data_IF_453723102096
#
_entry.id   IF_453723102096
#
_cell.length_a   1.000
_cell.length_b   1.000
_cell.length_c   1.000
_cell.angle_alpha   90.00
_cell.angle_beta   90.00
_cell.angle_gamma   90.00
#
_symmetry.space_group_name_H-M   'P 1'
#
loop_
_entity.id
_entity.type
_entity.pdbx_description
1 polymer ?
#
# COMPACT_ATOMS: atom_id res chain seq x y z
N UNK A 1 27.94 -18.31 -41.84
CA UNK A 1 28.81 -16.94 -43.09
C UNK A 1 29.29 -16.18 -42.34
N UNK A 2 30.82 -16.85 -41.98
CA UNK A 2 31.70 -15.37 -42.02
C UNK A 2 31.53 -14.13 -41.55
N UNK A 3 32.56 -14.24 -40.31
CA UNK A 3 33.94 -13.90 -39.69
C UNK A 3 34.55 -12.28 -40.40
N UNK A 4 34.84 -11.67 -39.84
CA UNK A 4 36.05 -10.62 -40.24
C UNK A 4 36.54 -10.28 -38.30
N UNK A 5 37.46 -10.77 -37.51
CA UNK A 5 38.64 -10.06 -36.88
C UNK A 5 39.84 -9.13 -37.65
N UNK A 6 39.97 -7.72 -37.05
CA UNK A 6 41.06 -7.46 -37.26
C UNK A 6 41.19 -6.46 -36.12
N UNK A 7 42.34 -6.42 -35.24
CA UNK A 7 43.38 -6.69 -35.22
C UNK A 7 44.95 -5.41 -35.97
N UNK A 8 44.83 -4.80 -34.75
CA UNK A 8 46.50 -3.96 -35.00
C UNK A 8 46.72 -3.19 -33.91
N UNK A 9 47.77 -3.82 -33.10
CA UNK A 9 49.14 -4.08 -33.63
C UNK A 9 49.99 -2.70 -33.19
N UNK A 10 50.26 -1.92 -31.94
CA UNK A 10 52.13 -1.70 -32.10
C UNK A 10 52.86 -0.71 -32.82
N UNK A 11 53.00 0.47 -31.71
CA UNK A 11 53.96 1.21 -32.32
C UNK A 11 54.73 1.37 -30.67
N UNK A 12 55.72 1.41 -30.72
CA UNK A 12 57.07 1.31 -30.12
C UNK A 12 57.80 2.18 -30.57
N UNK A 13 58.17 3.37 -29.90
CA UNK A 13 59.33 4.61 -30.62
C UNK A 13 59.60 5.50 -29.38
N UNK A 14 60.47 5.39 -28.90
CA UNK A 14 61.80 5.24 -28.30
C UNK A 14 61.99 6.53 -29.18
N UNK A 15 62.42 7.88 -27.88
CA UNK A 15 63.53 8.49 -28.03
C UNK A 15 64.07 8.70 -26.65
N UNK A 16 65.28 8.52 -26.81
CA UNK A 16 66.29 8.49 -26.05
C UNK A 16 67.31 10.11 -26.62
N UNK A 17 67.62 10.72 -25.51
CA UNK A 17 68.81 11.87 -25.49
C UNK A 17 68.82 13.53 -25.56
N UNK A 18 69.14 13.74 -24.09
CA UNK A 18 69.02 15.45 -24.77
C UNK A 18 69.02 15.71 -23.41
N UNK A 19 70.59 16.09 -22.74
CA UNK A 19 71.35 16.78 -21.88
C UNK A 19 71.20 17.12 -20.65
N UNK A 20 71.86 16.41 -20.04
CA UNK A 20 72.90 17.29 -18.57
C UNK A 20 73.00 18.47 -19.11
N UNK A 21 72.95 19.10 -17.71
CA UNK A 21 73.71 20.39 -17.54
C UNK A 21 72.16 21.61 -16.99
N UNK A 22 72.36 21.73 -16.12
CA UNK A 22 72.21 23.07 -15.36
C UNK A 22 72.90 22.76 -13.58
N UNK A 23 73.51 23.08 -13.08
CA UNK A 23 73.88 23.20 -11.70
C UNK A 23 73.56 24.07 -11.22
N UNK A 24 73.31 24.49 -10.01
CA UNK A 24 73.28 25.82 -9.22
C UNK A 24 72.00 26.67 -9.26
N UNK A 25 71.13 26.25 -8.14
CA UNK A 25 70.96 27.64 -7.39
C UNK A 25 69.38 27.46 -7.02
N UNK A 26 69.09 27.06 -5.84
CA UNK A 26 67.65 27.73 -5.55
C UNK A 26 67.20 26.66 -4.61
N UNK A 27 67.71 26.47 -3.22
CA UNK A 27 66.52 26.19 -2.19
C UNK A 27 65.62 27.12 -2.05
N UNK A 28 64.95 26.49 -2.58
CA UNK A 28 63.10 27.33 -2.44
C UNK A 28 62.09 25.96 -2.11
N UNK A 29 61.54 25.47 -0.85
CA UNK A 29 60.99 24.53 -0.49
C UNK A 29 59.47 24.04 -1.61
N UNK A 30 60.07 23.40 -2.26
CA UNK A 30 59.23 22.08 -2.87
C UNK A 30 58.24 21.79 -1.71
N UNK A 31 57.34 22.49 -1.05
CA UNK A 31 56.25 21.81 0.37
C UNK A 31 55.17 21.59 -0.78
N UNK A 32 55.85 20.28 -0.48
CA UNK A 32 54.32 18.87 -1.40
C UNK A 32 53.25 19.68 -0.68
N UNK A 33 52.72 20.67 -1.63
CA UNK A 33 51.08 20.40 -1.14
C UNK A 33 50.40 18.80 -1.93
N UNK A 34 50.89 17.71 -0.62
CA UNK A 34 49.96 16.57 -0.37
C UNK A 34 48.84 17.42 0.28
N UNK A 35 47.75 17.61 -0.70
CA UNK A 35 46.40 18.12 -0.57
C UNK A 35 46.07 17.01 0.35
N UNK A 36 45.63 16.84 1.70
CA UNK A 36 45.09 16.15 2.58
C UNK A 36 43.82 16.00 2.64
N UNK A 37 43.50 14.77 1.69
CA UNK A 37 42.76 14.18 1.11
C UNK A 37 41.64 13.99 2.74
N UNK A 38 42.22 14.27 3.81
CA UNK A 38 41.65 13.50 5.08
C UNK A 38 40.92 14.68 5.61
N UNK A 39 40.39 15.82 5.44
CA UNK A 39 39.36 16.55 5.58
C UNK A 39 38.74 16.81 4.57
N UNK A 40 38.38 16.28 3.61
CA UNK A 40 37.23 15.96 2.95
C UNK A 40 36.23 15.18 4.06
N UNK A 41 35.45 16.14 4.72
CA UNK A 41 33.83 15.77 5.81
C UNK A 41 33.18 16.05 4.56
N UNK A 42 33.13 14.55 4.17
CA UNK A 42 31.83 14.30 3.38
C UNK A 42 30.63 14.66 4.40
N UNK A 43 30.15 15.47 4.21
CA UNK A 43 29.28 15.72 5.00
C UNK A 43 28.25 14.31 5.39
N UNK A 44 28.67 13.70 7.02
CA UNK A 44 28.04 12.38 6.92
C UNK A 44 26.74 12.94 6.77
N UNK A 45 25.87 13.06 5.26
CA UNK A 45 24.29 13.00 5.36
C UNK A 45 23.70 12.15 6.34
N UNK A 46 23.87 12.08 7.42
CA UNK A 46 22.69 11.29 8.25
C UNK A 46 21.71 11.63 7.52
N UNK A 47 20.69 10.48 6.69
CA UNK A 47 19.48 10.75 6.75
C UNK A 47 18.79 10.61 7.95
N UNK A 48 18.32 11.98 8.15
CA UNK A 48 16.78 12.09 9.59
C UNK A 48 15.75 11.57 8.98
N UNK A 49 15.74 9.94 9.54
CA UNK A 49 14.50 9.05 9.14
C UNK A 49 13.52 9.85 10.40
N UNK A 50 12.34 10.30 10.29
CA UNK A 50 11.37 10.00 11.17
C UNK A 50 11.17 8.96 12.15
N UNK A 51 11.30 8.50 13.34
CA UNK A 51 10.73 7.20 14.21
C UNK A 51 9.41 7.18 13.49
N UNK A 52 8.36 8.02 12.71
CA UNK A 52 6.77 7.40 12.57
C UNK A 52 7.19 6.33 10.89
N UNK A 53 7.99 6.95 10.81
CA UNK A 53 8.20 6.39 8.73
C UNK A 53 8.87 5.14 8.86
N UNK A 54 9.45 4.79 10.26
CA UNK A 54 10.39 3.18 10.64
C UNK A 54 9.70 2.05 11.48
N UNK A 55 8.73 2.83 12.30
CA UNK A 55 7.98 1.67 13.24
C UNK A 55 6.58 1.69 12.83
N UNK A 56 6.14 0.47 13.59
CA UNK A 56 4.59 0.52 13.54
C UNK A 56 4.30 0.21 15.22
N UNK A 57 2.99 0.89 15.62
CA UNK A 57 2.60 0.39 16.76
C UNK A 57 2.29 -0.93 17.27
N UNK A 58 2.95 -1.61 17.56
CA UNK A 58 2.34 -2.93 18.64
C UNK A 58 0.30 -2.88 18.62
N UNK A 59 -0.12 -3.76 18.05
CA UNK A 59 -1.70 -3.63 17.98
C UNK A 59 -2.40 -2.82 17.10
N UNK A 60 -1.62 -1.60 16.60
CA UNK A 60 -2.27 -1.42 15.48
C UNK A 60 -1.94 -1.66 14.08
N UNK A 61 -3.22 -2.52 13.68
CA UNK A 61 -3.41 -3.39 12.56
C UNK A 61 -4.71 -2.48 11.79
N UNK A 62 -4.39 -2.82 10.10
CA UNK A 62 -5.45 -3.17 9.62
C UNK A 62 -6.88 -4.20 9.94
N UNK A 63 -7.76 -4.20 9.80
CA UNK A 63 -8.98 -5.13 10.16
C UNK A 63 -9.44 -5.41 8.32
N UNK A 64 -9.55 -6.46 8.08
CA UNK A 64 -10.40 -6.89 6.80
C UNK A 64 -11.39 -7.03 7.21
N UNK A 65 -12.24 -6.66 5.86
CA UNK A 65 -13.60 -6.47 6.51
C UNK A 65 -14.06 -7.13 5.08
N UNK A 66 -15.61 -8.11 5.11
CA UNK A 66 -15.52 -8.43 3.74
C UNK A 66 -17.11 -8.16 3.97
N UNK A 67 -17.67 -8.73 2.42
CA UNK A 67 -19.52 -8.22 2.49
C UNK A 67 -20.13 -8.71 1.50
N UNK A 68 -21.30 -9.28 0.91
CA UNK A 68 -22.28 -9.41 -0.13
C UNK A 68 -22.65 -8.17 -0.19
N UNK A 69 -23.13 -8.02 -1.43
CA UNK A 69 -23.94 -6.79 -2.15
C UNK A 69 -24.16 -6.87 -3.32
N UNK A 70 -25.40 -5.68 -3.71
CA UNK A 70 -25.99 -6.00 -5.11
C UNK A 70 -25.78 -4.88 -5.84
N UNK A 71 -25.09 -4.88 -6.83
CA UNK A 71 -24.74 -3.57 -7.88
C UNK A 71 -26.50 -3.83 -8.88
N UNK A 72 -26.72 -2.23 -8.76
CA UNK A 72 -28.07 -2.50 -9.99
C UNK A 72 -27.51 -1.09 -10.44
N UNK A 73 -28.38 -0.93 -11.95
CA UNK A 73 -28.48 -0.40 -13.10
C UNK A 73 -27.21 -0.96 -14.19
N UNK A 74 -26.92 -1.60 -14.08
CA UNK A 74 -26.39 -2.46 -15.36
C UNK A 74 -27.01 -2.43 -16.63
N UNK A 75 -26.75 -2.26 -17.40
CA UNK A 75 -26.65 -2.36 -19.40
C UNK A 75 -27.32 -3.91 -19.92
N UNK A 76 -27.70 -4.30 -18.93
CA UNK A 76 -27.93 -5.87 -19.43
C UNK A 76 -26.70 -6.68 -19.19
N UNK A 77 -25.43 -6.36 -18.64
CA UNK A 77 -24.69 -7.06 -18.21
C UNK A 77 -24.42 -8.08 -16.97
N UNK A 78 -25.34 -7.41 -16.18
CA UNK A 78 -25.85 -8.41 -15.06
C UNK A 78 -26.24 -10.00 -14.82
N UNK A 79 -25.99 -10.55 -13.39
CA UNK A 79 -26.18 -11.55 -12.83
C UNK A 79 -27.34 -12.07 -13.42
N UNK A 80 -27.47 -13.67 -14.08
CA UNK A 80 -28.69 -14.16 -13.99
C UNK A 80 -28.85 -15.25 -13.18
N UNK A 81 -27.88 -15.60 -12.30
CA UNK A 81 -28.11 -16.47 -10.90
C UNK A 81 -28.85 -16.52 -10.10
N UNK A 82 -29.91 -17.80 -9.67
CA UNK A 82 -30.58 -18.13 -8.29
C UNK A 82 -30.36 -16.95 -7.73
N UNK A 83 -28.82 -16.53 -7.52
CA UNK A 83 -28.37 -16.03 -6.00
C UNK A 83 -28.90 -14.61 -6.22
N UNK A 84 -28.94 -14.10 -7.49
CA UNK A 84 -29.13 -12.90 -7.42
C UNK A 84 -30.58 -12.44 -7.51
N UNK A 85 -31.58 -13.16 -8.35
CA UNK A 85 -32.44 -13.01 -8.12
C UNK A 85 -33.35 -12.93 -6.88
N UNK A 86 -32.25 -14.19 -5.87
CA UNK A 86 -33.06 -14.26 -4.49
C UNK A 86 -32.58 -12.92 -3.52
N UNK A 87 -31.64 -12.78 -3.45
CA UNK A 87 -30.68 -11.20 -3.11
C UNK A 87 -31.80 -10.00 -3.31
N UNK A 88 -31.85 -9.72 -4.90
CA UNK A 88 -33.14 -8.95 -4.90
C UNK A 88 -34.28 -9.04 -4.18
N UNK A 89 -35.14 -10.16 -4.26
CA UNK A 89 -36.09 -10.40 -4.03
C UNK A 89 -36.38 -9.84 -2.27
N UNK A 90 -34.88 -10.49 -1.68
CA UNK A 90 -34.85 -10.04 0.04
C UNK A 90 -34.69 -8.78 0.08
N UNK A 91 -34.04 -7.74 -0.61
CA UNK A 91 -33.60 -6.44 -0.81
C UNK A 91 -35.23 -5.71 -0.86
N UNK A 92 -35.74 -6.19 -1.82
CA UNK A 92 -37.23 -5.51 -1.94
C UNK A 92 -38.42 -6.15 -1.05
N UNK A 93 -38.35 -7.15 -0.37
CA UNK A 93 -39.30 -7.32 1.01
C UNK A 93 -38.88 -6.44 1.76
N UNK A 94 -37.74 -5.82 2.44
CA UNK A 94 -37.26 -4.82 3.13
C UNK A 94 -37.75 -3.25 2.90
N UNK A 95 -38.12 -3.12 1.50
CA UNK A 95 -38.92 -2.14 1.40
C UNK A 95 -40.11 -2.18 1.12
N UNK A 96 -40.80 -3.33 1.35
CA UNK A 96 -42.52 -3.42 1.64
C UNK A 96 -42.73 -3.89 0.51
N UNK A 97 -41.70 -4.27 -0.78
CA UNK A 97 -42.24 -4.30 -1.94
C UNK A 97 -42.30 -6.07 -2.43
N UNK A 98 -43.18 -7.00 -2.76
CA UNK A 98 -43.02 -8.47 -2.66
C UNK A 98 -42.83 -8.22 -4.16
N UNK A 99 -41.78 -9.03 -5.06
CA UNK A 99 -41.63 -9.33 -6.70
C UNK A 99 -41.73 -10.66 -6.78
N UNK A 100 -42.74 -11.20 -7.84
CA UNK A 100 -42.30 -12.30 -8.33
C UNK A 100 -41.37 -12.96 -9.16
N UNK A 101 -40.73 -14.14 -9.30
CA UNK A 101 -39.49 -14.93 -9.88
C UNK A 101 -39.46 -14.00 -11.13
N UNK A 102 -40.83 -13.96 -12.02
CA UNK A 102 -40.61 -13.78 -13.63
C UNK A 102 -39.97 -12.24 -13.20
N UNK A 103 -40.13 -11.61 -12.55
CA UNK A 103 -40.16 -10.04 -12.89
C UNK A 103 -38.49 -9.70 -11.97
N UNK A 104 -38.33 -10.67 -11.37
CA UNK A 104 -36.73 -10.71 -10.50
C UNK A 104 -35.95 -10.85 -11.32
N UNK A 105 -36.27 -11.80 -12.85
CA UNK A 105 -34.96 -11.95 -13.94
C UNK A 105 -34.37 -10.76 -14.83
N UNK A 106 -33.77 -10.11 -14.27
CA UNK A 106 -33.14 -8.59 -15.06
C UNK A 106 -31.75 -9.23 -14.98
N UNK A 107 -31.35 -8.70 -16.07
CA UNK A 107 -30.07 -8.82 -16.19
C UNK A 107 -29.14 -7.27 -16.17
N UNK A 108 -29.77 -6.70 -15.11
CA UNK A 108 -29.46 -5.09 -14.76
C UNK A 108 -28.99 -5.30 -13.46
N UNK A 109 -28.81 -6.08 -12.59
CA UNK A 109 -28.39 -6.41 -11.32
C UNK A 109 -27.14 -7.62 -11.43
N UNK A 110 -26.20 -7.45 -10.41
CA UNK A 110 -25.44 -8.54 -9.98
C UNK A 110 -25.14 -8.51 -8.84
N UNK A 111 -24.45 -9.98 -8.02
CA UNK A 111 -24.36 -10.01 -7.07
C UNK A 111 -22.64 -9.92 -7.18
N UNK A 112 -22.00 -9.35 -5.71
CA UNK A 112 -20.89 -8.83 -5.67
C UNK A 112 -20.49 -9.20 -4.13
N UNK A 113 -19.15 -9.97 -4.36
CA UNK A 113 -18.06 -9.91 -2.87
C UNK A 113 -17.67 -8.56 -2.60
N UNK A 114 -17.73 -7.78 -1.53
CA UNK A 114 -16.74 -6.68 -0.75
C UNK A 114 -15.48 -7.11 0.19
N UNK A 115 -14.68 -6.22 -0.07
CA UNK A 115 -13.27 -6.01 0.22
C UNK A 115 -13.19 -4.62 0.88
N UNK A 116 -13.01 -4.51 1.96
CA UNK A 116 -12.20 -2.92 2.54
C UNK A 116 -10.90 -3.63 3.37
N UNK A 117 -10.17 -2.52 4.09
CA UNK A 117 -9.63 -2.18 4.68
C UNK A 117 -9.64 -1.29 5.71
N UNK A 118 -10.57 -1.52 6.85
CA UNK A 118 -10.41 -0.73 7.97
C UNK A 118 -9.51 -0.40 8.59
N UNK A 119 -8.19 0.81 8.26
CA UNK A 119 -7.20 1.22 8.83
C UNK A 119 -6.88 1.31 10.72
N UNK A 120 -5.64 1.35 11.44
CA UNK A 120 -5.93 1.66 12.78
C UNK A 120 -6.30 2.88 12.81
N UNK A 121 -6.77 2.68 14.29
CA UNK A 121 -7.21 4.14 14.51
C UNK A 121 -8.67 4.67 13.57
N UNK A 122 -9.24 3.95 13.02
CA UNK A 122 -10.51 4.41 12.02
C UNK A 122 -11.39 4.75 13.08
N UNK A 123 -12.02 5.82 13.08
CA UNK A 123 -13.33 6.29 13.39
C UNK A 123 -14.73 6.41 13.12
N UNK A 124 -16.02 6.40 13.85
CA UNK A 124 -17.56 6.29 12.75
C UNK A 124 -17.36 7.90 12.50
N UNK A 125 -17.86 7.54 11.01
CA UNK A 125 -18.08 8.50 10.52
C UNK A 125 -16.94 8.85 9.11
N UNK A 126 -15.68 8.22 9.40
CA UNK A 126 -14.42 8.25 8.36
C UNK A 126 -14.96 7.30 7.03
N UNK A 127 -14.24 7.79 5.94
CA UNK A 127 -14.96 6.91 5.04
C UNK A 127 -13.31 5.83 4.21
N UNK A 128 -13.38 4.96 3.70
CA UNK A 128 -12.80 3.68 3.56
C UNK A 128 -13.12 3.28 1.86
N UNK A 129 -12.12 2.69 0.84
CA UNK A 129 -12.33 2.37 -0.10
C UNK A 129 -13.10 1.05 -0.19
N UNK A 130 -14.07 1.00 -0.94
CA UNK A 130 -14.43 -0.68 -1.22
C UNK A 130 -14.12 -1.22 -2.71
N UNK A 131 -13.35 -2.11 -2.62
CA UNK A 131 -13.35 -2.90 -3.78
C UNK A 131 -14.60 -4.40 -4.21
N UNK A 132 -14.82 -4.32 -5.10
CA UNK A 132 -16.13 -5.18 -5.54
C UNK A 132 -15.94 -5.23 -6.57
N UNK A 133 -16.32 -6.78 -6.39
CA UNK A 133 -15.77 -8.47 -7.69
C UNK A 133 -17.32 -8.83 -8.03
N UNK A 134 -17.29 -9.58 -8.74
CA UNK A 134 -18.86 -9.91 -8.86
C UNK A 134 -18.41 -11.48 -8.88
N UNK A 135 -19.97 -12.05 -7.88
CA UNK A 135 -19.56 -13.59 -7.71
C UNK A 135 -20.33 -14.31 -8.68
N UNK A 136 -21.57 -13.84 -9.16
CA UNK A 136 -21.56 -14.57 -10.35
C UNK A 136 -21.24 -14.55 -11.66
N UNK A 137 -22.30 -14.26 -13.01
CA UNK A 137 -22.36 -14.65 -14.34
C UNK A 137 -22.52 -13.28 -15.08
N UNK A 138 -21.88 -12.06 -13.98
CA UNK A 138 -22.29 -11.05 -14.90
C UNK A 138 -21.02 -10.18 -15.36
N UNK A 139 -21.52 -9.76 -16.76
CA UNK A 139 -20.49 -9.65 -17.76
C UNK A 139 -19.59 -8.46 -17.72
N UNK A 140 -20.27 -7.11 -16.62
CA UNK A 140 -19.42 -6.07 -16.32
C UNK A 140 -20.11 -5.55 -15.40
N UNK A 141 -19.68 -4.58 -14.76
CA UNK A 141 -20.12 -3.72 -13.43
C UNK A 141 -20.52 -2.31 -14.09
N UNK A 142 -19.62 -2.31 -15.03
CA UNK A 142 -19.54 -0.48 -15.53
C UNK A 142 -21.33 0.08 -15.58
N UNK A 143 -21.07 1.14 -14.99
CA UNK A 143 -22.46 2.09 -14.77
C UNK A 143 -23.00 1.43 -13.79
N UNK A 144 -22.39 0.74 -12.64
CA UNK A 144 -23.69 0.22 -11.66
C UNK A 144 -23.22 1.05 -10.54
N UNK A 145 -24.47 0.60 -9.05
CA UNK A 145 -24.34 1.04 -8.52
C UNK A 145 -24.36 0.49 -6.91
N UNK A 146 -23.75 0.05 -5.90
CA UNK A 146 -23.91 -0.87 -5.10
C UNK A 146 -24.79 0.04 -4.27
N UNK A 147 -25.70 -1.09 -3.96
CA UNK A 147 -26.87 -0.77 -2.35
C UNK A 147 -26.11 -0.78 -1.40
N UNK A 148 -26.53 -0.36 -0.69
CA UNK A 148 -26.29 -0.03 0.76
C UNK A 148 -26.01 -2.17 1.32
N UNK A 149 -24.93 -2.51 1.64
CA UNK A 149 -24.21 -3.01 1.97
C UNK A 149 -23.50 -3.30 2.98
N UNK A 150 -23.91 -4.54 4.46
CA UNK A 150 -22.77 -4.40 5.75
C UNK A 150 -21.31 -5.02 5.30
N UNK A 151 -20.38 -4.61 6.01
CA UNK A 151 -19.00 -4.60 5.76
C UNK A 151 -18.77 -5.65 7.29
N UNK A 152 -18.58 -6.82 7.22
CA UNK A 152 -17.95 -7.24 8.33
C UNK A 152 -16.65 -7.79 8.48
N UNK A 153 -16.36 -7.84 10.03
CA UNK A 153 -14.94 -8.55 10.25
C UNK A 153 -15.03 -9.77 10.67
N UNK A 154 -14.05 -10.34 10.53
CA UNK A 154 -13.50 -12.25 11.33
C UNK A 154 -15.09 -12.63 12.39
N UNK A 155 -14.80 -11.79 13.27
CA UNK A 155 -15.54 -11.75 14.44
C UNK A 155 -17.34 -11.60 14.01
N UNK A 156 -17.93 -11.39 12.61
CA UNK A 156 -18.89 -11.62 12.11
C UNK A 156 -20.06 -9.79 12.59
N UNK A 157 -19.34 -9.36 13.45
CA UNK A 157 -19.89 -7.77 13.46
C UNK A 157 -19.61 -6.69 12.50
N UNK A 158 -20.89 -5.86 12.13
CA UNK A 158 -20.93 -4.67 11.05
C UNK A 158 -19.68 -3.64 11.54
N UNK A 159 -18.83 -3.30 11.07
CA UNK A 159 -17.52 -2.14 11.00
C UNK A 159 -18.01 -0.74 10.41
N UNK A 160 -18.64 -1.29 8.99
CA UNK A 160 -18.66 0.07 7.62
C UNK A 160 -19.99 -0.54 7.06
N UNK A 161 -20.80 0.54 6.68
CA UNK A 161 -21.75 0.28 5.25
C UNK A 161 -21.02 0.40 4.29
N UNK A 162 -21.22 0.31 3.16
CA UNK A 162 -20.90 0.44 1.66
C UNK A 162 -22.22 0.96 0.87
N UNK A 163 -21.51 1.66 -0.07
CA UNK A 163 -22.65 2.04 -0.78
C UNK A 163 -22.04 3.20 -1.92
N UNK A 164 -22.70 3.07 -3.13
CA UNK A 164 -21.87 4.18 -4.24
C UNK A 164 -21.83 3.84 -5.89
N UNK A 165 -21.04 3.95 -6.75
CA UNK A 165 -20.84 4.24 -7.77
C UNK A 165 -19.85 3.26 -8.14
N UNK A 166 -19.66 2.22 -9.02
CA UNK A 166 -18.81 1.08 -9.28
C UNK A 166 -18.10 1.52 -10.25
N UNK A 167 -16.76 2.23 -10.04
CA UNK A 167 -15.84 2.55 -10.70
C UNK A 167 -14.98 1.29 -11.23
N UNK A 168 -14.77 1.20 -12.45
CA UNK A 168 -14.40 -0.05 -13.13
C UNK A 168 -13.24 0.70 -14.21
N UNK A 169 -12.30 -0.29 -13.87
CA UNK A 169 -11.08 0.18 -14.73
C UNK A 169 -11.19 -0.39 -16.26
N UNK A 170 -11.56 -1.09 -16.65
CA UNK A 170 -12.04 -1.73 -18.05
C UNK A 170 -13.24 -2.20 -18.27
N UNK A 171 -13.27 -2.13 -19.81
CA UNK A 171 -14.36 -2.05 -20.71
C UNK A 171 -14.36 -3.59 -21.54
N UNK A 172 -15.73 -4.21 -21.59
CA UNK A 172 -16.03 -4.74 -22.58
C UNK A 172 -16.76 -3.93 -23.66
N UNK A 173 -16.11 -4.38 -24.90
CA UNK A 173 -16.83 -3.72 -25.77
C UNK A 173 -16.84 -5.11 -27.15
N UNK A 174 -18.23 -5.53 -27.94
CA UNK A 174 -18.33 -6.37 -28.76
C UNK A 174 -19.99 -6.56 -29.54
N UNK A 175 -19.62 -6.92 -30.70
CA UNK A 175 -20.72 -7.37 -31.16
C UNK A 175 -20.93 -9.04 -31.56
N UNK A 176 -22.14 -9.22 -32.03
CA UNK A 176 -22.27 -10.85 -32.23
C UNK A 176 -21.07 -11.35 -32.82
N UNK A 177 -20.22 -10.78 -34.13
CA UNK A 177 -19.44 -11.76 -34.26
C UNK A 177 -17.14 -11.10 -33.68
N UNK A 178 -17.54 -10.40 -32.61
CA UNK A 178 -15.97 -10.09 -32.40
C UNK A 178 -16.52 -9.43 -30.63
N UNK A 179 -16.02 -10.09 -29.51
CA UNK A 179 -15.95 -9.20 -28.47
C UNK A 179 -14.22 -8.86 -27.81
N UNK A 180 -14.41 -7.59 -27.99
CA UNK A 180 -12.60 -7.42 -27.22
C UNK A 180 -13.35 -6.81 -25.52
N UNK A 181 -12.52 -7.32 -24.78
CA UNK A 181 -12.13 -7.18 -23.48
C UNK A 181 -11.00 -6.61 -23.14
N UNK A 182 -10.86 -5.26 -22.83
CA UNK A 182 -10.12 -4.78 -22.22
C UNK A 182 -9.83 -4.41 -20.82
N UNK A 183 -9.25 -5.26 -19.84
CA UNK A 183 -8.90 -5.20 -18.30
C UNK A 183 -9.86 -6.08 -18.14
N UNK A 184 -10.55 -6.24 -16.51
CA UNK A 184 -11.56 -7.25 -15.66
C UNK A 184 -12.58 -5.62 -16.00
N UNK A 185 -13.47 -6.18 -16.38
CA UNK A 185 -14.95 -5.60 -16.35
C UNK A 185 -15.77 -5.94 -14.99
N UNK A 186 -15.23 -7.09 -14.27
CA UNK A 186 -16.02 -7.26 -13.13
C UNK A 186 -15.72 -7.16 -12.39
N UNK A 187 -14.40 -6.44 -11.97
CA UNK A 187 -14.10 -6.02 -11.06
C UNK A 187 -13.86 -4.62 -10.85
N UNK A 188 -13.93 -3.57 -9.69
CA UNK A 188 -14.50 -1.84 -9.78
C UNK A 188 -13.73 -1.76 -7.58
N UNK A 189 -13.53 -0.42 -8.18
CA UNK A 189 -13.32 0.05 -6.30
C UNK A 189 -14.12 1.50 -6.85
N UNK A 190 -14.87 1.39 -5.16
CA UNK A 190 -15.53 2.88 -4.82
C UNK A 190 -14.84 3.48 -3.56
N UNK A 191 -14.31 4.46 -4.53
CA UNK A 191 -13.40 5.25 -3.66
C UNK A 191 -14.30 6.21 -2.62
N UNK A 192 -13.79 5.93 -1.30
CA UNK A 192 -14.62 6.46 -0.11
C UNK A 192 -15.99 5.73 0.17
N UNK A 193 -16.32 4.97 -0.72
CA UNK A 193 -17.54 4.09 -0.68
C UNK A 193 -17.95 3.60 0.21
N UNK A 194 -17.49 2.86 1.86
CA UNK A 194 -17.91 2.79 2.76
C UNK A 194 -17.65 3.95 4.07
N UNK A 195 -18.79 3.99 4.80
CA UNK A 195 -18.84 4.45 6.00
C UNK A 195 -18.59 3.76 7.05
N UNK A 196 -17.57 4.45 7.65
CA UNK A 196 -17.08 3.40 9.41
C UNK A 196 -18.03 3.70 10.21
N UNK A 197 -19.01 2.89 10.74
CA UNK A 197 -19.84 2.87 11.84
C UNK A 197 -19.78 3.02 13.40
N UNK A 198 -18.70 1.44 13.40
CA UNK A 198 -17.65 0.82 14.57
C UNK A 198 -16.37 1.55 14.52
N UNK A 199 -15.58 1.97 15.09
CA UNK A 199 -14.40 1.60 15.80
C UNK A 199 -13.97 0.05 16.23
N UNK A 200 -12.45 -0.47 15.78
CA UNK A 200 -12.42 -1.26 16.56
C UNK A 200 -11.32 -0.96 17.89
N UNK A 201 -11.77 -1.43 19.04
CA UNK A 201 -11.15 -1.25 20.32
C UNK A 201 -10.05 -2.06 20.13
N UNK A 202 -8.70 -0.96 20.34
CA UNK A 202 -7.35 -1.75 20.60
C UNK A 202 -7.20 -1.02 21.52
N UNK A 203 -6.41 -1.73 22.17
CA UNK A 203 -5.04 -1.56 23.46
C UNK A 203 -3.81 -0.77 23.17
N UNK A 204 -3.73 -0.13 22.59
CA UNK A 204 -2.20 0.17 22.32
C UNK A 204 -1.00 0.28 23.33
N UNK A 205 -1.99 0.56 24.66
CA UNK A 205 -0.96 0.47 25.79
C UNK A 205 -1.06 -0.64 26.80
N UNK A 206 -0.41 -1.28 27.01
CA UNK A 206 -0.73 -2.44 28.01
C UNK A 206 0.75 -1.96 29.03
N UNK A 207 -0.39 -2.27 30.19
CA UNK A 207 0.34 -1.72 31.47
C UNK A 207 0.89 -0.21 32.02
N UNK A 208 0.56 0.80 30.93
CA UNK A 208 1.35 2.03 30.65
C UNK A 208 2.55 1.96 29.68
N UNK A 209 2.83 0.84 29.21
CA UNK A 209 3.53 0.76 28.04
C UNK A 209 3.19 0.78 26.57
N UNK A 210 3.92 1.60 25.72
CA UNK A 210 4.11 1.57 24.52
C UNK A 210 4.79 1.03 23.58
N UNK A 211 4.93 -0.51 22.57
CA UNK A 211 5.44 -0.95 22.17
C UNK A 211 6.01 -0.72 20.94
N UNK A 212 7.05 -0.10 20.19
CA UNK A 212 7.35 0.14 18.61
C UNK A 212 7.61 -1.28 18.09
N UNK A 213 7.04 -1.26 16.79
CA UNK A 213 8.08 -2.74 16.46
C UNK A 213 8.60 -1.88 14.76
N UNK A 214 9.96 -2.19 14.84
CA UNK A 214 10.05 -1.56 13.39
C UNK A 214 9.92 -2.71 12.65
N UNK A 215 9.83 -2.25 11.42
CA UNK A 215 9.48 -2.79 10.21
C UNK A 215 10.72 -3.39 9.89
N UNK A 216 11.77 -3.30 9.65
CA UNK A 216 13.14 -3.84 9.44
C UNK A 216 13.72 -4.08 10.74
N UNK A 217 14.03 -4.82 11.41
CA UNK A 217 14.38 -5.08 12.49
C UNK A 217 16.10 -5.17 12.53
N UNK A 218 16.60 -4.47 13.70
CA UNK A 218 18.24 -4.41 13.61
C UNK A 218 18.26 -3.82 14.34
N UNK A 219 19.22 -3.57 15.72
CA UNK A 219 19.72 -3.85 16.58
C UNK A 219 20.47 -2.37 16.63
N UNK A 220 21.08 -1.96 16.19
CA UNK A 220 21.82 -0.84 15.91
C UNK A 220 20.32 0.77 15.58
N UNK A 221 19.75 0.36 14.75
CA UNK A 221 18.20 1.22 14.94
C UNK A 221 17.13 0.82 15.78
N UNK A 222 17.33 -0.08 16.82
CA UNK A 222 16.21 -0.01 18.12
C UNK A 222 17.06 1.14 18.95
N UNK A 223 18.74 0.86 19.01
CA UNK A 223 19.22 1.47 20.06
C UNK A 223 19.47 3.00 19.75
N UNK A 224 19.33 3.44 18.77
CA UNK A 224 18.87 4.85 17.90
C UNK A 224 17.94 5.38 18.22
N UNK A 225 16.89 4.44 17.94
CA UNK A 225 15.32 5.44 18.62
C UNK A 225 15.41 5.30 20.11
N UNK A 226 15.58 4.48 20.56
CA UNK A 226 15.90 4.45 22.20
C UNK A 226 16.44 5.74 22.64
N UNK A 227 17.75 5.49 21.97
CA UNK A 227 18.79 6.67 22.83
C UNK A 227 17.76 8.33 22.07
N UNK A 228 17.62 7.82 21.34
CA UNK A 228 16.55 9.83 20.48
C UNK A 228 15.15 9.69 21.58
N UNK A 229 14.26 8.74 21.63
CA UNK A 229 13.32 9.23 22.82
C UNK A 229 14.11 9.66 23.99
N UNK A 230 14.84 8.93 24.84
CA UNK A 230 15.29 8.96 26.12
C UNK A 230 16.41 10.28 26.10
N UNK A 231 16.79 11.18 24.92
CA UNK A 231 17.25 12.39 24.72
C UNK A 231 16.18 13.52 25.33
N UNK A 232 15.22 12.84 24.82
CA UNK A 232 14.04 14.03 24.58
C UNK A 232 12.81 14.12 25.89
N UNK A 233 13.02 12.90 26.28
CA UNK A 233 11.77 12.17 27.34
C UNK A 233 12.40 11.74 28.84
N UNK A 234 13.29 11.34 28.88
CA UNK A 234 14.39 11.11 29.89
C UNK A 234 13.96 9.83 29.66
N UNK A 235 14.44 9.29 30.74
CA UNK A 235 15.09 7.28 30.31
C UNK A 235 13.42 6.29 30.68
N UNK A 236 12.95 6.84 29.46
CA UNK A 236 11.65 6.00 29.37
C UNK A 236 11.31 5.00 28.34
N UNK A 237 12.63 5.02 27.70
CA UNK A 237 12.37 4.16 26.11
C UNK A 237 13.28 2.73 26.87
N UNK A 238 13.23 1.77 26.23
CA UNK A 238 14.52 0.42 25.94
C UNK A 238 14.18 -0.34 25.08
N UNK A 239 15.16 -0.92 24.59
CA UNK A 239 14.83 -1.93 23.57
C UNK A 239 14.93 -3.29 23.76
N UNK A 240 13.74 -4.36 24.08
CA UNK A 240 13.44 -5.38 23.82
C UNK A 240 14.83 -6.71 23.21
N UNK A 241 14.47 -6.06 22.07
CA UNK A 241 14.89 -6.87 21.08
C UNK A 241 15.16 -6.17 19.72
N UNK A 242 15.88 -6.94 18.53
CA UNK A 242 16.41 -6.09 17.04
C UNK A 242 14.78 -5.39 16.56
N UNK A 243 13.84 -6.16 16.61
CA UNK A 243 12.69 -5.34 16.19
C UNK A 243 11.44 -4.36 17.03
N UNK A 244 11.92 -4.58 18.38
CA UNK A 244 10.49 -3.87 19.34
C UNK A 244 11.66 -3.45 20.25
N UNK A 245 10.96 -2.03 20.48
CA UNK A 245 11.49 -0.97 21.59
C UNK A 245 10.11 -0.63 22.18
N UNK A 246 10.10 -0.43 23.81
CA UNK A 246 9.42 -0.30 24.85
C UNK A 246 9.18 1.13 25.35
N UNK A 247 8.34 1.58 25.64
CA UNK A 247 7.89 3.30 25.99
C UNK A 247 7.41 3.01 27.08
N UNK A 248 8.00 3.49 28.29
CA UNK A 248 6.86 3.74 29.24
C UNK A 248 6.48 4.66 29.35
N UNK A 249 5.21 5.62 29.44
CA UNK A 249 4.06 6.59 29.11
C UNK A 249 3.98 6.80 30.89
N UNK A 250 5.12 7.97 31.05
CA UNK A 250 4.83 8.55 32.59
C UNK A 250 3.34 8.81 32.68
N UNK A 251 2.84 8.47 33.79
CA UNK A 251 1.23 9.10 34.15
C UNK A 251 0.18 8.04 33.57
N UNK A 252 -0.16 7.33 33.67
CA UNK A 252 -0.68 6.53 33.40
C UNK A 252 -1.68 5.31 34.43
#
# INVERSE_FOLDING_TARGET
>A
MRVKQGGVMMQRGLFLLGCVLFLAGGLCGAESAAVELRDMDFGRIHPQVRIKDIVDIEGARGNQLTGVGLVTGLAGTGDKSTMAIQMMRNMMRNFGVTLDEKAARTKNVAVVSLTATLPPYARPGQTIDVSVNAMGDAKSLQGGTLMQSPLKAADGKVYAVAQGAVLVGGYAAGGAAATTTKNIPTSGLIPGGAFVERDVPADYTVGGQLALLLRDPDFTTAQRITDTINRQFGAVAYPVDAGRVVVNLPGQ
#
